data_IF_121791609536
#
_entry.id   IF_121791609536
#
_cell.length_a   1.000
_cell.length_b   1.000
_cell.length_c   1.000
_cell.angle_alpha   90.00
_cell.angle_beta   90.00
_cell.angle_gamma   90.00
#
_symmetry.space_group_name_H-M   'P 1'
#
loop_
_entity.id
_entity.type
_entity.pdbx_description
1 polymer ?
#
# COMPACT_ATOMS: atom_id res chain seq x y z
N UNK A 1 4.78 15.48 30.10
CA UNK A 1 5.01 16.76 30.01
C UNK A 1 5.87 17.31 28.64
N UNK A 2 7.20 16.22 28.18
CA UNK A 2 7.88 16.55 26.99
C UNK A 2 7.66 16.48 25.55
N UNK A 3 6.33 15.64 25.66
CA UNK A 3 5.36 15.55 24.02
C UNK A 3 4.43 16.73 23.51
N UNK A 4 3.91 17.15 24.78
CA UNK A 4 3.34 18.39 24.86
C UNK A 4 4.14 19.74 24.69
N UNK A 5 4.55 20.00 25.24
CA UNK A 5 6.17 20.91 24.57
C UNK A 5 6.69 20.89 23.41
N UNK A 6 7.08 19.46 22.64
CA UNK A 6 7.59 19.08 21.56
C UNK A 6 6.45 19.26 20.65
N UNK A 7 5.53 18.97 20.48
CA UNK A 7 4.18 19.14 19.92
C UNK A 7 3.77 20.83 19.70
N UNK A 8 3.87 21.66 21.03
CA UNK A 8 3.57 23.33 20.66
C UNK A 8 4.59 23.74 20.17
N UNK A 9 6.14 23.21 20.23
CA UNK A 9 7.23 23.86 19.71
C UNK A 9 7.48 24.01 17.99
N UNK A 10 6.49 22.62 17.48
CA UNK A 10 6.32 22.42 16.03
C UNK A 10 5.59 23.55 15.13
N UNK A 11 6.12 24.13 13.97
CA UNK A 11 5.95 24.99 13.17
C UNK A 11 4.51 24.77 12.91
N UNK A 12 2.85 25.35 12.64
CA UNK A 12 1.85 24.85 12.07
C UNK A 12 2.09 24.26 10.85
N UNK A 13 3.38 24.75 10.07
CA UNK A 13 3.35 24.86 8.69
C UNK A 13 3.62 23.12 8.59
N UNK A 14 4.39 22.50 9.32
CA UNK A 14 4.95 21.18 9.03
C UNK A 14 3.61 20.19 9.51
N UNK A 15 2.82 20.61 10.07
CA UNK A 15 1.25 20.25 10.17
C UNK A 15 0.73 20.04 8.82
N UNK A 16 0.75 21.31 8.23
CA UNK A 16 -0.20 21.46 7.19
C UNK A 16 0.15 20.75 6.04
N UNK A 17 2.01 20.68 5.90
CA UNK A 17 2.37 20.60 4.56
C UNK A 17 1.90 18.81 4.64
N UNK A 18 2.10 18.02 6.28
CA UNK A 18 2.35 16.86 6.26
C UNK A 18 0.35 16.31 5.71
N UNK A 19 -0.36 16.94 6.21
CA UNK A 19 -1.94 16.73 5.67
C UNK A 19 -1.88 16.69 4.17
N UNK A 20 -1.15 18.14 3.81
CA UNK A 20 -1.32 18.10 2.31
C UNK A 20 -0.76 16.66 1.48
N UNK A 21 0.23 16.45 2.00
CA UNK A 21 1.08 15.48 1.64
C UNK A 21 -0.02 13.89 1.29
N UNK A 22 -0.55 13.92 2.71
CA UNK A 22 -1.66 12.67 2.85
C UNK A 22 -2.67 12.64 1.34
N UNK A 23 -3.33 13.81 1.52
CA UNK A 23 -4.13 14.45 0.51
C UNK A 23 -3.82 13.99 -1.12
N UNK A 24 -2.59 14.13 -1.15
CA UNK A 24 -1.66 14.04 -2.45
C UNK A 24 -1.61 12.56 -2.60
N UNK A 25 -1.33 11.83 -1.51
CA UNK A 25 -1.48 10.48 -1.32
C UNK A 25 -2.61 9.36 -1.99
N UNK A 26 -3.82 10.19 -1.27
CA UNK A 26 -4.94 9.80 -1.61
C UNK A 26 -5.31 9.89 -2.90
N UNK A 27 -4.99 11.14 -3.51
CA UNK A 27 -5.00 11.80 -5.17
C UNK A 27 -4.93 10.83 -5.43
N UNK A 28 -3.18 10.26 -5.81
CA UNK A 28 -2.54 9.29 -6.41
C UNK A 28 -3.14 8.34 -6.69
N UNK A 29 -3.84 7.63 -5.81
CA UNK A 29 -4.12 6.27 -5.77
C UNK A 29 -5.65 6.49 -6.33
N UNK A 30 -6.58 7.49 -6.22
CA UNK A 30 -7.65 7.61 -6.78
C UNK A 30 -7.25 7.82 -8.22
N UNK A 31 -6.42 8.70 -8.68
CA UNK A 31 -6.10 8.78 -9.96
C UNK A 31 -5.62 7.78 -10.62
N UNK A 32 -5.03 6.45 -10.13
CA UNK A 32 -4.44 5.35 -10.69
C UNK A 32 -5.93 4.38 -11.22
N UNK A 33 -6.74 4.52 -10.28
CA UNK A 33 -8.34 3.69 -9.95
C UNK A 33 -9.06 4.18 -10.99
N UNK A 34 -9.45 5.59 -11.07
CA UNK A 34 -9.69 6.51 -12.60
C UNK A 34 -8.80 6.04 -13.95
N UNK A 35 -8.04 6.07 -13.71
CA UNK A 35 -7.11 5.59 -15.43
C UNK A 35 -7.62 4.40 -15.91
N UNK A 36 -7.95 3.21 -14.66
CA UNK A 36 -7.63 1.93 -14.83
C UNK A 36 -9.16 1.89 -15.25
N UNK A 37 -10.04 2.67 -15.09
CA UNK A 37 -11.41 2.11 -14.89
C UNK A 37 -11.72 2.78 -16.52
N UNK A 38 -10.63 3.89 -17.06
CA UNK A 38 -11.02 4.68 -18.31
C UNK A 38 -10.00 3.56 -18.84
N UNK A 39 -9.35 2.88 -18.82
CA UNK A 39 -8.72 2.06 -19.54
C UNK A 39 -9.15 0.68 -20.53
N UNK A 40 -10.73 0.55 -19.33
CA UNK A 40 -11.50 -0.48 -19.51
C UNK A 40 -12.99 -0.23 -19.68
N UNK A 41 -12.64 1.26 -20.27
CA UNK A 41 -14.30 1.66 -21.32
C UNK A 41 -15.55 2.06 -20.21
N UNK A 42 -15.26 1.71 -18.64
CA UNK A 42 -16.06 2.42 -17.71
C UNK A 42 -15.28 3.76 -17.51
N UNK A 43 -16.37 4.43 -18.40
CA UNK A 43 -16.44 6.39 -18.68
C UNK A 43 -17.64 6.80 -17.87
N UNK A 44 -18.42 6.65 -17.11
CA UNK A 44 -19.34 6.78 -16.31
C UNK A 44 -19.13 6.98 -15.11
N UNK A 45 -18.01 6.40 -14.61
CA UNK A 45 -17.55 6.38 -13.37
C UNK A 45 -17.02 7.87 -13.04
N UNK A 46 -17.32 8.50 -12.12
CA UNK A 46 -16.91 10.27 -12.16
C UNK A 46 -15.40 10.03 -11.37
N UNK A 47 -14.56 10.98 -11.69
CA UNK A 47 -13.34 11.25 -10.39
C UNK A 47 -13.37 11.20 -9.08
N UNK A 48 -14.91 11.79 -8.52
CA UNK A 48 -15.43 11.72 -6.95
C UNK A 48 -15.53 10.32 -7.02
N UNK A 49 -15.90 9.49 -7.20
CA UNK A 49 -16.51 8.27 -6.83
C UNK A 49 -14.77 7.49 -6.56
N UNK A 50 -13.59 7.62 -7.76
CA UNK A 50 -12.65 7.12 -7.42
C UNK A 50 -11.91 7.51 -5.83
N UNK A 51 -12.24 8.82 -5.76
CA UNK A 51 -11.68 9.52 -4.16
C UNK A 51 -12.12 8.71 -3.02
N UNK A 52 -13.59 8.77 -3.10
CA UNK A 52 -14.66 7.84 -2.52
C UNK A 52 -13.91 6.37 -1.93
N UNK A 53 -13.62 5.70 -2.92
CA UNK A 53 -12.78 4.39 -3.12
C UNK A 53 -12.00 4.45 -2.49
N UNK A 54 -10.54 5.29 -2.41
CA UNK A 54 -9.19 5.47 -2.13
C UNK A 54 -9.64 5.61 -0.47
N UNK A 55 -10.24 6.55 -0.10
CA UNK A 55 -10.92 7.05 1.27
C UNK A 55 -11.24 5.19 2.26
N UNK A 56 -12.35 4.83 0.87
CA UNK A 56 -12.71 3.84 2.15
C UNK A 56 -11.51 2.86 2.06
N UNK A 57 -10.67 1.96 1.47
CA UNK A 57 -9.90 1.45 0.82
C UNK A 57 -8.71 1.49 1.89
N UNK A 58 -8.43 2.85 2.32
CA UNK A 58 -7.37 3.23 3.30
C UNK A 58 -7.79 3.17 4.96
N UNK A 59 -8.97 3.68 4.73
CA UNK A 59 -10.25 3.52 6.33
C UNK A 59 -9.82 2.18 7.03
N UNK A 60 -10.30 1.32 6.33
CA UNK A 60 -10.75 -0.16 6.39
C UNK A 60 -9.88 -1.12 6.72
N UNK A 61 -8.36 -0.41 5.48
CA UNK A 61 -6.85 -1.18 5.61
C UNK A 61 -6.50 -1.32 7.37
N UNK A 62 -6.73 0.11 7.64
CA UNK A 62 -6.23 0.59 8.88
C UNK A 62 -6.78 -0.09 10.31
N UNK A 63 -8.50 -0.48 9.90
CA UNK A 63 -8.96 -1.07 10.64
C UNK A 63 -8.92 -2.57 10.99
N UNK A 64 -8.37 -3.32 9.98
CA UNK A 64 -8.58 -4.56 9.68
C UNK A 64 -7.28 -5.23 9.94
N UNK A 65 -6.79 -6.29 10.26
CA UNK A 65 -5.63 -7.21 10.17
C UNK A 65 -4.77 -7.50 9.01
N UNK A 66 -3.82 -7.26 8.74
CA UNK A 66 -2.84 -7.20 7.59
C UNK A 66 -3.92 -6.38 6.19
N UNK A 67 -4.51 -5.32 6.89
CA UNK A 67 -5.07 -4.33 5.70
C UNK A 67 -6.22 -5.05 4.64
N UNK A 68 -6.79 -6.33 5.28
CA UNK A 68 -7.50 -7.35 4.26
C UNK A 68 -8.74 -6.68 4.30
N UNK A 69 -9.36 -5.95 5.08
CA UNK A 69 -10.65 -5.30 4.52
C UNK A 69 -10.74 -3.94 3.20
N UNK A 70 -9.55 -3.60 3.42
CA UNK A 70 -9.63 -2.54 2.15
C UNK A 70 -10.11 -2.24 1.11
N UNK A 71 -9.55 -3.41 0.30
CA UNK A 71 -9.60 -3.92 -0.80
C UNK A 71 -11.56 -4.52 -1.21
N UNK A 72 -12.04 -5.42 -0.38
CA UNK A 72 -13.19 -5.92 -0.39
C UNK A 72 -14.25 -4.56 -0.32
N UNK A 73 -14.09 -3.72 0.16
CA UNK A 73 -14.79 -2.42 0.64
C UNK A 73 -15.03 -1.50 -0.84
N UNK A 74 -13.68 -1.63 -1.33
CA UNK A 74 -13.38 -0.61 -2.45
C UNK A 74 -14.09 -1.40 -3.89
N UNK A 75 -14.21 -2.76 -3.75
CA UNK A 75 -14.93 -3.29 -4.50
C UNK A 75 -16.67 -3.52 -4.43
N UNK A 76 -16.90 -3.16 -3.27
CA UNK A 76 -17.95 -3.23 -2.77
C UNK A 76 -18.65 -2.09 -3.09
N UNK A 77 -18.11 -0.47 -3.30
CA UNK A 77 -18.35 0.60 -3.82
C UNK A 77 -17.97 0.99 -4.89
N UNK A 78 -17.37 0.31 -5.87
CA UNK A 78 -17.08 0.13 -7.21
C UNK A 78 -18.49 -0.76 -7.92
N UNK A 79 -18.69 -2.07 -7.53
CA UNK A 79 -20.05 -2.65 -7.70
C UNK A 79 -21.07 -2.01 -7.18
N UNK A 80 -21.51 -0.88 -6.21
CA UNK A 80 -22.35 -0.30 -6.46
C UNK A 80 -22.44 1.24 -7.43
N UNK A 81 -21.40 1.41 -8.06
CA UNK A 81 -21.53 2.15 -9.35
C UNK A 81 -21.23 1.44 -10.51
N UNK A 82 -22.21 0.30 -10.56
CA UNK A 82 -21.81 -1.05 -12.10
C UNK A 82 -20.80 -1.06 -12.32
N UNK A 83 -19.72 -1.02 -11.68
CA UNK A 83 -18.38 -1.78 -11.94
C UNK A 83 -18.64 -3.04 -11.67
N UNK A 84 -18.07 -4.46 -12.88
CA UNK A 84 -18.03 -5.86 -11.99
C UNK A 84 -17.32 -5.78 -11.20
N UNK A 85 -17.71 -6.61 -10.53
CA UNK A 85 -17.07 -7.57 -9.62
C UNK A 85 -15.51 -7.83 -9.55
N UNK A 86 -15.19 -8.34 -11.25
CA UNK A 86 -14.12 -9.47 -11.95
C UNK A 86 -13.87 -8.35 -11.97
N UNK A 87 -13.82 -6.91 -12.66
CA UNK A 87 -13.25 -6.00 -13.31
C UNK A 87 -12.24 -5.00 -12.30
N UNK A 88 -13.59 -4.71 -11.19
CA UNK A 88 -12.77 -4.02 -10.17
C UNK A 88 -11.78 -4.81 -9.37
N UNK A 89 -11.83 -6.22 -8.98
CA UNK A 89 -10.72 -6.90 -8.96
C UNK A 89 -9.32 -7.11 -9.53
N UNK A 90 -9.08 -7.09 -10.96
CA UNK A 90 -8.38 -6.54 -11.80
C UNK A 90 -7.40 -5.39 -11.50
N UNK A 91 -8.58 -4.44 -11.55
CA UNK A 91 -8.08 -2.94 -11.23
C UNK A 91 -7.19 -3.08 -9.57
N UNK A 92 -7.73 -3.35 -8.26
CA UNK A 92 -7.46 -3.38 -6.93
C UNK A 92 -6.10 -4.34 -7.07
N UNK A 93 -5.75 -5.11 -7.61
CA UNK A 93 -4.96 -6.25 -7.82
C UNK A 93 -3.50 -5.98 -8.60
N UNK A 94 -3.95 -5.03 -9.89
CA UNK A 94 -2.83 -4.16 -10.93
C UNK A 94 -1.99 -3.24 -9.38
N UNK A 95 -2.89 -2.56 -8.82
CA UNK A 95 -3.10 -1.34 -7.85
C UNK A 95 -2.00 -1.82 -6.73
N UNK A 96 -2.17 -2.97 -6.28
CA UNK A 96 -1.55 -3.92 -5.42
C UNK A 96 -0.10 -4.25 -5.56
N UNK A 97 -0.32 -4.78 -6.77
CA UNK A 97 1.19 -5.48 -7.61
C UNK A 97 2.04 -4.10 -7.75
N UNK A 98 1.47 -3.06 -8.07
CA UNK A 98 2.20 -1.23 -8.54
C UNK A 98 2.83 -1.54 -7.38
N UNK A 99 2.07 -0.99 -6.24
CA UNK A 99 2.18 -1.04 -4.67
C UNK A 99 3.80 -2.03 -4.29
N UNK A 100 3.65 -3.09 -4.39
CA UNK A 100 4.25 -4.22 -3.66
C UNK A 100 6.01 -4.17 -4.76
N UNK A 101 5.74 -3.76 -5.94
CA UNK A 101 6.17 -3.70 -7.28
C UNK A 101 7.51 -2.62 -6.58
N UNK A 102 6.81 -1.42 -6.28
CA UNK A 102 7.44 -0.42 -6.00
C UNK A 102 8.60 -0.84 -4.60
N UNK A 103 7.57 -1.33 -3.65
CA UNK A 103 8.51 -1.47 -2.03
C UNK A 103 9.77 -2.58 -2.37
N UNK A 104 9.45 -3.46 -3.41
CA UNK A 104 10.93 -4.63 -4.20
C UNK A 104 11.77 -3.35 -4.83
N UNK A 105 11.25 -2.79 -5.54
CA UNK A 105 12.21 -1.84 -6.26
C UNK A 105 13.16 -0.72 -5.25
N UNK A 106 12.49 -0.01 -4.79
CA UNK A 106 13.09 0.54 -3.40
C UNK A 106 13.70 -0.14 -2.67
N UNK A 107 13.71 -1.18 -1.84
CA UNK A 107 13.98 -2.04 -1.31
C UNK A 107 15.08 -2.66 -2.22
N UNK A 108 15.78 -2.86 -3.32
CA UNK A 108 16.68 -3.41 -4.09
C UNK A 108 17.58 -1.98 -4.45
N UNK A 109 16.94 -1.20 -4.60
CA UNK A 109 17.82 0.19 -4.70
C UNK A 109 18.73 0.64 -3.11
N UNK A 110 18.38 0.48 -2.15
CA UNK A 110 18.48 0.58 -0.85
C UNK A 110 19.82 0.15 -0.76
N UNK A 111 19.58 -1.99 -1.26
CA UNK A 111 20.81 -2.83 -0.95
C UNK A 111 21.63 -2.27 -1.49
N UNK A 112 21.79 -1.52 -3.17
CA UNK A 112 22.63 -1.79 -4.04
C UNK A 112 23.42 -0.26 -3.39
N UNK A 113 22.67 0.80 -3.19
CA UNK A 113 23.40 2.08 -3.16
C UNK A 113 23.34 2.95 -1.30
N UNK A 114 22.57 2.08 -0.40
CA UNK A 114 22.72 2.66 0.33
C UNK A 114 22.95 1.21 1.72
N UNK A 115 23.66 -0.13 1.53
CA UNK A 115 23.88 -1.04 2.46
C UNK A 115 24.47 -0.63 3.70
N UNK A 116 25.90 0.55 3.68
CA UNK A 116 26.35 0.87 4.89
C UNK A 116 25.35 1.55 5.45
N UNK A 117 24.57 2.48 5.24
CA UNK A 117 23.56 2.72 5.87
C UNK A 117 22.53 1.71 6.70
N UNK A 118 22.31 1.16 6.27
CA UNK A 118 21.39 -0.31 6.66
C UNK A 118 22.27 -0.92 7.75
N UNK A 119 23.44 -0.94 7.02
CA UNK A 119 23.80 -2.04 8.09
C UNK A 119 24.35 -1.28 9.72
N UNK A 120 24.58 0.28 9.17
CA UNK A 120 24.83 0.82 10.63
C UNK A 120 23.55 1.27 11.55
N UNK A 121 22.25 1.72 10.65
CA UNK A 121 21.24 1.87 11.65
C UNK A 121 20.03 0.74 11.51
N UNK A 122 20.26 -0.20 11.63
CA UNK A 122 19.56 -0.89 11.05
C UNK A 122 19.45 -2.61 12.21
N UNK A 123 20.96 -2.91 12.22
CA UNK A 123 21.07 -4.02 13.00
C UNK A 123 20.38 -5.24 13.22
N UNK A 124 19.77 -5.55 14.46
CA UNK A 124 19.06 -6.69 14.64
C UNK A 124 17.46 -6.39 13.49
N UNK A 125 16.91 -4.81 13.35
CA UNK A 125 16.11 -5.20 12.34
C UNK A 125 16.09 -5.64 10.88
N UNK A 126 17.58 -5.83 10.59
CA UNK A 126 17.95 -6.57 8.85
C UNK A 126 17.54 -7.86 8.92
N UNK A 127 16.78 -8.66 9.90
CA UNK A 127 16.00 -9.51 9.90
C UNK A 127 14.30 -9.37 9.19
N UNK A 128 13.78 -8.12 9.63
CA UNK A 128 12.37 -8.18 9.40
C UNK A 128 12.71 -7.31 7.95
N UNK A 129 13.84 -7.04 7.80
CA UNK A 129 14.11 -6.11 6.15
C UNK A 129 14.12 -7.37 5.07
N UNK A 130 14.68 -8.13 5.22
CA UNK A 130 15.00 -9.43 4.39
C UNK A 130 13.68 -10.31 4.23
N UNK A 131 12.93 -10.62 5.53
CA UNK A 131 12.39 -11.03 5.24
C UNK A 131 10.29 -10.73 5.07
N UNK A 132 10.79 -8.99 5.20
CA UNK A 132 9.70 -8.22 4.30
C UNK A 132 10.15 -8.53 2.81
N UNK A 133 10.92 -8.17 2.26
CA UNK A 133 11.46 -8.26 1.03
C UNK A 133 11.28 -9.52 -0.04
N UNK A 134 11.78 -10.78 1.01
CA UNK A 134 11.26 -11.87 0.16
C UNK A 134 9.77 -12.28 0.38
N UNK A 135 9.12 -11.70 1.30
CA UNK A 135 7.11 -11.70 1.63
C UNK A 135 7.11 -10.83 -0.21
N UNK A 136 7.60 -9.67 -0.40
CA UNK A 136 6.75 -8.63 -1.01
C UNK A 136 7.24 -9.21 -2.57
N UNK A 137 8.51 -9.96 -3.14
CA UNK A 137 8.86 -10.66 -4.00
C UNK A 137 8.09 -11.77 -4.17
N UNK A 138 7.98 -12.68 -3.50
CA UNK A 138 6.97 -14.02 -3.77
C UNK A 138 5.32 -12.94 -3.77
N UNK A 139 4.84 -12.04 -3.36
CA UNK A 139 3.77 -11.76 -3.73
C UNK A 139 3.42 -10.94 -4.40
N UNK A 140 4.37 -10.41 -4.89
CA UNK A 140 4.85 -9.93 -6.30
C UNK A 140 4.45 -11.11 -7.71
N UNK A 141 5.04 -12.04 -7.62
CA UNK A 141 5.55 -13.02 -8.74
C UNK A 141 3.91 -13.72 -8.57
N UNK A 142 3.67 -14.05 -7.24
CA UNK A 142 2.21 -14.92 -7.45
C UNK A 142 1.02 -13.83 -7.60
N UNK A 143 1.04 -12.75 -7.65
CA UNK A 143 0.32 -11.64 -8.68
C UNK A 143 0.22 -11.59 -10.12
N UNK A 144 1.24 -11.53 -9.89
CA UNK A 144 1.86 -11.77 -11.28
C UNK A 144 1.32 -12.47 -12.35
N UNK A 145 1.78 -13.79 -11.56
CA UNK A 145 1.53 -15.08 -12.28
C UNK A 145 -0.36 -15.14 -12.39
N UNK A 146 -0.97 -14.43 -11.21
CA UNK A 146 -2.34 -14.45 -11.60
C UNK A 146 -2.82 -13.48 -12.57
N UNK A 147 -2.38 -13.10 -12.91
CA UNK A 147 -2.93 -11.77 -13.97
C UNK A 147 -2.52 -12.15 -15.32
N UNK A 148 -1.09 -12.77 -15.28
CA UNK A 148 -0.43 -13.29 -16.74
C UNK A 148 -1.06 -14.79 -17.02
N UNK A 149 -1.29 -15.52 -16.26
CA UNK A 149 -2.12 -17.12 -16.64
C UNK A 149 -3.46 -16.60 -16.16
N UNK A 150 -4.35 -16.17 -16.67
CA UNK A 150 -5.88 -16.15 -16.22
C UNK A 150 -6.08 -17.05 -15.34
N UNK A 151 -5.67 -18.76 -16.29
CA UNK A 151 -6.47 -20.18 -16.62
C UNK A 151 -6.17 -20.36 -15.17
N UNK A 152 -4.86 -20.08 -14.45
CA UNK A 152 -4.37 -20.40 -13.78
C UNK A 152 -5.70 -20.07 -11.87
N UNK A 153 -5.79 -18.60 -12.25
CA UNK A 153 -6.57 -17.74 -11.49
C UNK A 153 -8.06 -18.37 -11.50
N UNK A 154 -8.23 -19.21 -12.54
CA UNK A 154 -9.85 -19.34 -12.92
C UNK A 154 -10.08 -21.15 -12.25
N UNK A 155 -8.87 -22.08 -12.25
CA UNK A 155 -8.87 -22.92 -11.50
C UNK A 155 -8.36 -22.72 -10.20
N UNK A 156 -7.99 -21.90 -9.49
CA UNK A 156 -7.58 -21.93 -8.19
C UNK A 156 -9.31 -21.25 -7.27
N UNK A 157 -10.37 -20.74 -8.01
CA UNK A 157 -11.58 -20.01 -7.74
C UNK A 157 -12.03 -21.17 -7.81
N UNK A 158 -12.08 -22.05 -8.92
CA UNK A 158 -12.79 -23.27 -9.10
C UNK A 158 -12.72 -23.84 -7.91
N UNK A 159 -11.33 -24.36 -7.55
CA UNK A 159 -11.07 -25.64 -6.20
C UNK A 159 -11.16 -24.95 -5.00
N UNK A 160 -11.31 -23.30 -5.20
CA UNK A 160 -11.54 -22.91 -3.32
C UNK A 160 -13.16 -23.27 -3.35
N UNK A 161 -14.42 -22.91 -4.67
CA UNK A 161 -15.70 -23.11 -4.30
C UNK A 161 -15.97 -24.29 -4.18
N UNK A 162 -15.26 -25.27 -4.96
CA UNK A 162 -14.93 -26.86 -5.00
C UNK A 162 -15.36 -26.70 -3.47
N UNK A 163 -14.19 -26.77 -2.21
CA UNK A 163 -13.65 -26.97 -1.63
C UNK A 163 -15.00 -26.10 0.16
N UNK A 164 -15.19 -24.89 -0.97
CA UNK A 164 -16.44 -24.41 -0.05
C UNK A 164 -17.79 -25.20 0.09
N UNK A 165 -18.51 -25.80 -0.92
CA UNK A 165 -19.16 -26.80 -1.14
C UNK A 165 -19.45 -28.15 -0.64
N UNK A 166 -17.77 -28.38 -0.56
CA UNK A 166 -18.00 -29.68 0.70
C UNK A 166 -17.57 -29.27 1.83
N UNK A 167 -17.84 -28.24 2.40
CA UNK A 167 -17.81 -27.87 4.17
C UNK A 167 -18.91 -27.65 3.84
N UNK A 168 -20.65 -27.25 3.13
CA UNK A 168 -20.88 -27.37 3.46
C UNK A 168 -21.38 -25.60 3.90
N UNK A 169 -20.82 -25.09 3.36
CA UNK A 169 -21.03 -23.13 3.49
C UNK A 169 -21.39 -22.70 2.18
N UNK A 170 -21.56 -23.37 1.16
CA UNK A 170 -21.90 -22.70 -0.23
C UNK A 170 -23.27 -23.87 -0.54
N UNK A 171 -24.26 -23.64 -0.90
CA UNK A 171 -25.28 -24.74 -1.38
C UNK A 171 -25.17 -24.38 -2.95
N UNK A 172 -25.00 -25.76 -3.56
CA UNK A 172 -24.66 -25.74 -4.86
C UNK A 172 -26.06 -25.19 -5.57
N UNK A 173 -25.76 -24.25 -6.49
CA UNK A 173 -26.50 -24.15 -7.55
C UNK A 173 -25.67 -23.57 -8.42
N UNK A 174 -26.98 -24.38 -9.73
CA UNK A 174 -26.15 -24.10 -11.21
C UNK A 174 -25.80 -22.50 -11.29
N UNK A 175 -26.69 -21.92 -10.78
CA UNK A 175 -27.06 -20.08 -11.36
C UNK A 175 -25.71 -19.55 -10.71
N UNK A 176 -25.23 -20.06 -9.48
CA UNK A 176 -23.91 -19.49 -8.73
C UNK A 176 -22.17 -19.91 -10.11
N UNK A 177 -22.55 -21.18 -10.63
CA UNK A 177 -21.79 -21.41 -11.48
C UNK A 177 -21.64 -20.71 -13.01
N UNK A 178 -23.09 -19.98 -13.64
CA UNK A 178 -22.76 -19.74 -14.54
C UNK A 178 -22.23 -18.13 -14.51
N UNK A 179 -22.97 -17.30 -13.31
CA UNK A 179 -22.44 -16.25 -12.69
C UNK A 179 -20.93 -16.48 -12.20
N UNK A 180 -19.88 -17.52 -11.88
CA UNK A 180 -18.56 -17.67 -11.78
C UNK A 180 -18.14 -17.85 -12.95
N UNK A 181 -18.43 -18.15 -13.79
CA UNK A 181 -17.41 -18.60 -15.15
C UNK A 181 -17.93 -17.32 -16.06
N UNK A 182 -18.62 -16.06 -15.78
CA UNK A 182 -19.33 -14.82 -16.33
C UNK A 182 -18.19 -14.07 -16.13
N UNK A 183 -18.08 -14.08 -14.66
CA UNK A 183 -16.78 -13.25 -13.71
C UNK A 183 -15.95 -13.66 -14.27
N UNK A 184 -15.41 -15.07 -14.73
CA UNK A 184 -13.99 -15.33 -15.18
C UNK A 184 -13.49 -14.86 -16.75
N UNK A 185 -14.82 -14.94 -17.58
CA UNK A 185 -14.74 -14.14 -18.52
C UNK A 185 -14.41 -12.83 -18.68
N UNK A 186 -15.18 -11.57 -17.81
CA UNK A 186 -15.06 -10.77 -17.71
C UNK A 186 -13.25 -10.23 -17.31
N UNK A 187 -12.55 -11.04 -15.96
CA UNK A 187 -11.65 -11.16 -15.32
C UNK A 187 -10.64 -11.38 -16.28
N UNK A 188 -10.64 -12.22 -17.48
CA UNK A 188 -10.07 -12.47 -18.45
C UNK A 188 -9.55 -11.33 -19.36
N UNK A 189 -10.98 -10.77 -19.96
CA UNK A 189 -10.84 -9.66 -20.72
C UNK A 189 -9.77 -8.33 -20.34
N UNK A 190 -10.41 -7.66 -18.83
CA UNK A 190 -9.81 -7.11 -18.03
C UNK A 190 -8.19 -7.01 -18.13
N UNK A 191 -7.96 -8.40 -17.79
CA UNK A 191 -6.55 -8.86 -17.65
C UNK A 191 -5.76 -8.17 -19.19
N UNK A 192 -6.16 -8.97 -19.96
CA UNK A 192 -5.81 -8.92 -21.42
C UNK A 192 -5.64 -7.45 -21.58
N UNK A 193 -6.37 -6.56 -21.82
CA UNK A 193 -6.92 -5.25 -22.08
C UNK A 193 -5.39 -4.71 -21.43
N UNK A 194 -4.89 -4.84 -20.06
CA UNK A 194 -4.25 -4.39 -19.12
C UNK A 194 -2.95 -4.71 -19.30
N UNK A 195 -2.77 -6.09 -19.91
CA UNK A 195 -1.11 -6.32 -20.18
C UNK A 195 -1.04 -5.92 -22.07
N UNK A 196 -1.81 -5.69 -22.68
CA UNK A 196 -1.73 -4.98 -23.71
C UNK A 196 -1.29 -3.64 -23.57
N UNK A 197 -0.96 -2.79 -22.72
CA UNK A 197 -0.75 -0.99 -22.51
C UNK A 197 0.34 -0.92 -21.67
N UNK A 198 1.43 -1.94 -21.97
CA UNK A 198 2.67 -1.29 -20.97
C UNK A 198 2.83 0.19 -20.87
N UNK A 199 3.08 0.71 -21.83
CA UNK A 199 3.26 1.88 -21.76
C UNK A 199 2.63 2.65 -20.02
N UNK A 200 1.33 2.20 -20.39
CA UNK A 200 0.18 2.98 -19.55
C UNK A 200 0.21 2.26 -18.01
N UNK A 201 1.11 0.97 -18.05
CA UNK A 201 0.83 0.61 -16.68
C UNK A 201 2.46 0.87 -15.98
N UNK A 202 3.39 1.47 -16.79
CA UNK A 202 4.83 2.05 -16.80
C UNK A 202 4.83 3.32 -15.90
N UNK A 203 3.75 4.19 -16.71
CA UNK A 203 3.00 5.64 -15.73
C UNK A 203 2.47 5.67 -14.87
N UNK A 204 1.70 3.84 -14.51
CA UNK A 204 1.06 4.23 -13.34
C UNK A 204 2.04 3.98 -12.12
N UNK A 205 2.85 3.05 -12.23
CA UNK A 205 4.23 2.59 -11.57
C UNK A 205 4.92 4.02 -11.48
N UNK A 206 4.90 4.60 -12.11
CA UNK A 206 5.82 6.41 -11.79
C UNK A 206 5.02 6.61 -10.52
N UNK A 207 3.31 7.24 -10.70
CA UNK A 207 2.62 7.39 -10.02
C UNK A 207 2.89 6.84 -8.89
N UNK A 208 2.57 5.52 -8.25
CA UNK A 208 2.60 4.73 -7.52
C UNK A 208 4.08 4.68 -6.71
N UNK A 209 4.97 5.28 -7.50
CA UNK A 209 6.93 5.71 -6.84
C UNK A 209 6.24 6.75 -5.93
N UNK A 210 6.02 7.62 -7.30
CA UNK A 210 5.75 8.85 -6.79
C UNK A 210 4.67 9.53 -5.45
N UNK A 211 3.94 8.40 -4.78
CA UNK A 211 2.32 8.22 -3.95
C UNK A 211 3.68 8.06 -2.68
N UNK A 212 4.66 6.37 -2.72
CA UNK A 212 5.60 6.23 -1.77
C UNK A 212 6.32 7.14 -1.34
N UNK A 213 7.52 7.40 -2.17
CA UNK A 213 8.21 8.37 -1.94
C UNK A 213 7.45 9.75 -1.27
N UNK A 214 6.34 10.13 -1.39
CA UNK A 214 5.28 11.49 -0.75
C UNK A 214 5.35 10.85 0.64
N UNK A 215 4.64 9.91 0.78
CA UNK A 215 4.16 8.89 2.15
C UNK A 215 5.34 8.73 3.18
N UNK A 216 6.50 8.57 2.70
CA UNK A 216 7.95 7.97 3.48
C UNK A 216 8.42 9.64 3.34
N UNK A 217 8.39 10.92 2.78
CA UNK A 217 8.57 11.78 2.88
C UNK A 217 8.41 12.95 4.12
N UNK A 218 6.84 12.03 4.66
CA UNK A 218 6.43 12.74 6.05
C UNK A 218 7.22 12.62 7.12
N UNK A 219 8.28 10.93 7.03
CA UNK A 219 9.23 10.88 8.58
C UNK A 219 10.48 12.44 8.62
N UNK A 220 10.75 12.45 6.64
CA UNK A 220 11.80 13.80 6.96
C UNK A 220 11.40 15.18 7.46
N UNK A 221 9.38 15.35 6.98
CA UNK A 221 8.98 17.06 7.31
C UNK A 221 9.31 17.04 8.99
N UNK A 222 9.25 15.12 9.45
CA UNK A 222 9.09 15.22 10.82
C UNK A 222 10.26 15.60 11.52
N UNK A 223 11.70 14.84 10.87
CA UNK A 223 12.22 15.31 11.09
C UNK A 223 13.13 16.89 10.88
N UNK A 224 12.75 17.16 9.93
CA UNK A 224 12.88 19.17 9.79
C UNK A 224 12.37 19.65 10.62
N UNK A 225 11.23 19.33 10.89
CA UNK A 225 10.38 19.68 12.05
C UNK A 225 10.87 20.40 13.61
N UNK A 226 11.68 19.05 13.94
CA UNK A 226 12.13 18.79 14.87
C UNK A 226 13.41 19.55 15.22
N UNK A 227 14.26 20.32 13.77
CA UNK A 227 15.12 21.10 13.96
C UNK A 227 16.64 20.45 13.71
N UNK A 228 16.62 18.88 13.62
CA UNK A 228 17.33 18.35 13.21
C UNK A 228 18.12 18.56 11.11
N UNK A 229 19.23 18.15 11.24
CA UNK A 229 19.65 18.36 9.43
C UNK A 229 20.71 17.65 9.39
N UNK A 230 21.34 16.81 10.14
CA UNK A 230 22.90 15.52 10.03
C UNK A 230 22.24 14.89 8.96
N UNK A 231 21.19 14.69 8.53
CA UNK A 231 20.65 13.18 7.58
C UNK A 231 20.10 14.04 6.59
N UNK A 232 20.66 13.83 5.28
CA UNK A 232 19.72 14.16 4.30
C UNK A 232 18.38 13.31 4.12
N UNK A 233 17.69 13.92 2.85
CA UNK A 233 16.78 13.86 2.35
C UNK A 233 16.15 11.92 1.99
N UNK A 234 17.70 11.47 1.44
CA UNK A 234 17.32 10.53 1.05
C UNK A 234 17.77 9.35 1.99
N UNK A 235 18.38 9.56 3.00
CA UNK A 235 19.29 8.78 4.22
C UNK A 235 17.46 8.65 5.16
N UNK A 236 17.02 9.72 5.07
CA UNK A 236 15.50 9.39 6.10
C UNK A 236 14.24 8.79 5.69
N UNK A 237 13.78 9.14 4.01
CA UNK A 237 13.19 8.59 3.08
C UNK A 237 13.84 7.10 3.11
N UNK A 238 15.04 6.40 2.93
CA UNK A 238 15.14 4.88 2.44
C UNK A 238 14.72 4.25 3.99
N UNK A 239 15.29 4.94 5.20
CA UNK A 239 15.32 4.09 6.87
C UNK A 239 13.59 4.05 6.89
N UNK A 240 13.19 4.61 6.36
CA UNK A 240 11.50 4.92 6.28
C UNK A 240 11.21 3.64 5.64
N UNK A 241 11.45 3.59 4.24
CA UNK A 241 11.24 2.79 3.44
C UNK A 241 11.79 1.60 3.85
N UNK A 242 12.64 1.30 4.52
CA UNK A 242 13.15 -0.22 5.45
C UNK A 242 11.65 -0.47 6.57
N UNK A 243 11.38 0.42 7.05
CA UNK A 243 10.30 -0.04 7.89
C UNK A 243 9.10 -0.60 7.46
N UNK A 244 8.99 0.53 6.48
CA UNK A 244 7.53 0.01 5.56
C UNK A 244 7.44 -1.37 4.61
N UNK A 245 8.63 -1.65 3.91
CA UNK A 245 9.18 -3.02 3.58
C UNK A 245 8.91 -4.02 4.56
N UNK A 246 9.58 -3.78 6.19
CA UNK A 246 9.16 -5.01 7.30
C UNK A 246 8.02 -5.15 7.45
N UNK A 247 7.24 -4.30 7.49
CA UNK A 247 5.99 -4.72 8.42
C UNK A 247 4.67 -4.80 7.50
N UNK A 248 4.89 -4.40 5.84
CA UNK A 248 3.96 -4.37 4.77
C UNK A 248 2.94 -6.03 4.61
N UNK A 249 3.95 -6.87 4.66
CA UNK A 249 3.26 -8.09 4.98
C UNK A 249 3.10 -8.88 6.62
N UNK A 250 3.03 -8.09 7.34
CA UNK A 250 2.73 -8.39 8.75
C UNK A 250 1.44 -9.05 9.19
N UNK A 251 1.10 -9.59 9.35
CA UNK A 251 -0.73 -10.10 10.29
C UNK A 251 -1.23 -9.26 11.08
N UNK A 252 -0.89 -8.05 10.69
CA UNK A 252 -1.37 -6.83 12.27
C UNK A 252 -1.44 -5.31 11.12
N UNK A 253 -2.74 -5.28 12.41
CA UNK A 253 -3.55 -3.83 11.75
C UNK A 253 -2.84 -2.88 11.83
N UNK A 254 -2.29 -2.20 10.09
CA UNK A 254 -1.63 -1.41 10.03
C UNK A 254 -0.05 -1.32 10.90
N UNK A 255 0.57 -2.65 10.57
CA UNK A 255 1.72 -2.71 11.42
C UNK A 255 2.22 -2.37 12.58
N UNK A 256 0.92 -2.23 13.15
CA UNK A 256 1.13 -1.42 14.65
C UNK A 256 1.80 -2.44 15.51
N UNK A 257 2.63 -1.90 16.45
CA UNK A 257 3.35 -2.34 17.81
C UNK A 257 5.14 -2.64 16.59
N UNK A 258 4.69 -3.30 15.97
CA UNK A 258 5.87 -3.87 15.22
C UNK A 258 6.50 -2.20 14.50
N UNK A 259 6.01 -1.48 13.74
CA UNK A 259 6.54 -0.34 12.88
C UNK A 259 7.19 0.74 13.97
N UNK A 260 6.38 0.68 15.34
CA UNK A 260 6.64 1.49 16.05
C UNK A 260 8.28 1.19 16.88
N UNK A 261 8.28 -0.28 17.20
CA UNK A 261 9.41 -0.96 17.61
C UNK A 261 10.39 -0.51 17.02
N UNK A 262 10.10 -0.80 15.58
CA UNK A 262 11.17 -0.56 14.05
C UNK A 262 11.67 0.63 14.63
N UNK A 263 10.79 2.05 14.40
CA UNK A 263 11.28 3.22 14.33
C UNK A 263 12.03 3.61 15.35
N UNK A 264 11.58 3.10 16.43
CA UNK A 264 12.25 3.36 17.77
C UNK A 264 13.60 2.59 17.59
N UNK A 265 13.83 1.75 16.97
CA UNK A 265 15.04 0.56 16.70
C UNK A 265 15.55 1.51 15.63
N UNK A 266 15.30 1.98 14.95
CA UNK A 266 16.50 2.35 13.45
C UNK A 266 16.74 4.02 13.77
N UNK A 267 15.77 5.05 14.21
CA UNK A 267 16.04 6.14 14.47
C UNK A 267 16.53 6.76 15.85
N UNK A 268 16.80 5.40 16.49
CA UNK A 268 17.16 5.72 18.22
C UNK A 268 18.67 6.88 17.88
N UNK A 269 19.28 6.45 16.70
CA UNK A 269 20.49 7.03 16.85
C UNK A 269 20.52 8.54 15.69
N UNK A 270 19.07 9.22 15.29
CA UNK A 270 18.58 9.82 14.84
C UNK A 270 18.28 11.41 15.47
N UNK A 271 17.32 10.53 15.84
CA UNK A 271 16.96 11.75 17.28
C UNK A 271 17.06 11.56 18.25
N UNK A 272 18.04 12.72 18.89
CA UNK A 272 18.37 12.54 20.42
C UNK A 272 17.71 13.23 21.12
N UNK A 273 17.96 13.31 22.53
CA UNK A 273 17.48 14.65 23.09
C UNK A 273 16.05 14.50 23.85
N UNK A 274 15.55 13.27 23.82
CA UNK A 274 13.87 12.90 24.22
C UNK A 274 13.45 13.34 22.86
N UNK A 275 13.54 13.29 21.93
CA UNK A 275 13.04 13.39 20.36
C UNK A 275 12.33 12.45 19.53
N UNK A 276 12.56 11.45 19.95
CA UNK A 276 12.89 9.69 19.51
C UNK A 276 11.18 9.81 19.49
N UNK A 277 10.50 9.19 21.15
CA UNK A 277 9.51 9.30 20.73
C UNK A 277 7.85 10.43 20.45
N UNK A 278 8.43 11.87 20.91
CA UNK A 278 7.63 12.50 19.94
C UNK A 278 7.68 12.52 18.42
N UNK A 279 8.74 12.27 18.08
CA UNK A 279 8.87 11.81 16.02
C UNK A 279 8.03 10.95 15.77
N UNK A 280 8.10 9.91 16.60
CA UNK A 280 7.03 8.00 16.19
C UNK A 280 6.28 8.83 16.36
N UNK A 281 6.04 9.61 17.29
CA UNK A 281 4.35 9.83 16.89
C UNK A 281 3.79 10.79 16.39
N UNK A 282 4.21 11.43 16.26
CA UNK A 282 3.73 12.70 14.99
C UNK A 282 4.20 12.15 13.38
N UNK A 283 5.13 11.16 13.19
CA UNK A 283 5.13 10.66 12.18
C UNK A 283 4.35 9.70 11.76
N UNK A 284 3.94 8.80 12.79
CA UNK A 284 2.50 7.93 12.52
C UNK A 284 1.22 8.65 13.15
N UNK A 285 1.26 9.97 13.95
CA UNK A 285 -0.18 10.67 13.96
C UNK A 285 -0.27 11.10 12.17
N UNK A 286 0.39 11.97 11.73
CA UNK A 286 0.11 12.25 10.28
C UNK A 286 0.62 10.70 8.94
N UNK A 287 0.73 10.00 9.30
CA UNK A 287 1.17 9.01 8.40
C UNK A 287 0.05 7.71 8.41
N UNK A 288 -0.67 7.86 9.61
CA UNK A 288 -1.59 6.84 9.89
C UNK A 288 -3.14 7.01 10.41
N UNK A 289 -2.96 8.16 11.19
CA UNK A 289 -3.71 8.91 12.11
C UNK A 289 -4.77 9.57 11.18
N UNK A 290 -3.96 10.46 10.39
CA UNK A 290 -4.29 11.38 9.32
C UNK A 290 -5.30 10.95 8.24
N UNK A 291 -5.39 9.73 8.02
CA UNK A 291 -5.46 8.91 7.45
C UNK A 291 -7.46 8.05 7.44
N UNK A 292 -7.57 8.72 8.75
CA UNK A 292 -8.60 8.25 9.47
C UNK A 292 -9.58 9.20 9.93
#
# INVERSE_FOLDING_TARGET
>A
PILAEVLKSVKPAYYIAGLVMIVVFVCCESYIIYRMLRLLHYNDVPKRNCVKYSFVGFFFSCITPSATGGQPMQLYYMNRDKVDISVGTVILMIVTILYKFVLVFLGALIFLFRHFLVAEYIGKAAFFFYLGMALNVFCVAFMLILVFEPTLASKIVLWLFQKLEKFHILKKKEERLEKLQNSMIEYHKAAAIIQGHRIFIFRMFVVTLIQRLIHFSITYLVYRAMGLSALGFIDVVALQSVISISVDMLPLPGGMGISEGLFLNIFKKIFVGGLLYPAMLLSRGISYYADR
#
